data_IF_817737676248
#
_entry.id   IF_817737676248
#
_cell.length_a   1.000
_cell.length_b   1.000
_cell.length_c   1.000
_cell.angle_alpha   90.00
_cell.angle_beta   90.00
_cell.angle_gamma   90.00
#
_symmetry.space_group_name_H-M   'P 1'
#
loop_
_entity.id
_entity.type
_entity.pdbx_description
1 polymer ?
#
# COMPACT_ATOMS: atom_id res chain seq x y z
N UNK A 1 -48.06 -14.38 40.68
CA UNK A 1 -46.98 -13.89 41.60
C UNK A 1 -46.63 -12.29 40.58
N UNK A 2 -46.42 -11.43 41.36
CA UNK A 2 -46.83 -10.11 40.68
C UNK A 2 -44.89 -9.76 40.87
N UNK A 3 -44.41 -9.46 39.33
CA UNK A 3 -43.29 -8.95 39.14
C UNK A 3 -43.27 -7.31 39.28
N UNK A 4 -42.15 -6.87 40.07
CA UNK A 4 -42.21 -5.28 40.00
C UNK A 4 -40.73 -4.81 39.23
N UNK A 5 -41.18 -3.53 38.36
CA UNK A 5 -39.90 -2.90 38.23
C UNK A 5 -38.74 -2.58 39.02
N UNK A 6 -37.43 -2.52 38.48
CA UNK A 6 -36.23 -2.86 39.14
C UNK A 6 -36.25 -4.24 39.79
N UNK A 7 -37.04 -5.06 39.82
CA UNK A 7 -37.27 -6.79 40.20
C UNK A 7 -35.97 -7.30 39.61
N UNK A 8 -35.33 -8.34 40.17
CA UNK A 8 -34.20 -9.22 39.44
C UNK A 8 -35.00 -10.35 39.10
N UNK A 9 -34.89 -10.96 38.01
CA UNK A 9 -35.39 -12.20 37.75
C UNK A 9 -34.05 -13.21 36.80
N UNK A 10 -34.60 -14.56 37.20
CA UNK A 10 -33.33 -15.58 36.05
C UNK A 10 -34.33 -16.08 35.53
N UNK A 11 -33.78 -16.39 34.13
CA UNK A 11 -35.08 -17.09 33.16
C UNK A 11 -35.27 -18.57 33.85
N UNK A 12 -36.34 -19.37 33.83
CA UNK A 12 -36.31 -20.64 34.33
C UNK A 12 -36.62 -21.77 33.06
N UNK A 13 -37.54 -21.24 32.05
CA UNK A 13 -37.23 -21.77 30.29
C UNK A 13 -38.34 -20.41 30.03
N UNK A 14 -38.39 -20.65 28.49
CA UNK A 14 -38.88 -19.89 27.64
C UNK A 14 -39.16 -20.84 26.48
N UNK A 15 -40.47 -20.98 25.81
CA UNK A 15 -41.00 -21.56 25.18
C UNK A 15 -40.61 -20.86 23.56
N UNK A 16 -40.71 -19.65 23.76
CA UNK A 16 -39.88 -18.90 22.13
C UNK A 16 -38.59 -19.64 21.78
N UNK A 17 -38.58 -20.18 20.06
CA UNK A 17 -38.12 -21.00 19.76
C UNK A 17 -36.48 -20.19 18.84
N UNK A 18 -37.05 -19.23 19.26
CA UNK A 18 -35.98 -17.98 18.00
C UNK A 18 -35.33 -17.00 19.37
N UNK A 19 -35.28 -17.32 20.43
CA UNK A 19 -34.62 -16.88 21.60
C UNK A 19 -33.20 -16.95 22.31
N UNK A 20 -32.13 -16.57 21.83
CA UNK A 20 -30.82 -16.56 22.30
C UNK A 20 -30.53 -16.98 23.92
N UNK A 21 -31.93 -16.18 24.65
CA UNK A 21 -31.94 -16.66 26.19
C UNK A 21 -31.80 -18.64 26.30
N UNK A 22 -30.98 -18.76 27.48
CA UNK A 22 -30.92 -19.40 28.02
C UNK A 22 -31.77 -19.64 29.59
N UNK A 23 -32.05 -21.14 29.79
CA UNK A 23 -32.21 -21.34 31.55
C UNK A 23 -31.42 -20.41 32.20
N UNK A 24 -31.13 -20.05 33.39
CA UNK A 24 -30.45 -19.17 34.11
C UNK A 24 -29.72 -17.61 33.79
N UNK A 25 -29.83 -17.26 32.81
CA UNK A 25 -29.56 -15.97 32.07
C UNK A 25 -30.52 -15.11 33.12
N UNK A 26 -29.65 -14.07 33.50
CA UNK A 26 -31.18 -12.58 34.50
C UNK A 26 -30.97 -11.46 33.65
N UNK A 27 -31.70 -11.26 34.74
CA UNK A 27 -32.73 -9.75 33.61
C UNK A 27 -33.49 -9.09 34.33
N UNK A 28 -33.59 -7.46 34.40
CA UNK A 28 -33.87 -6.61 35.21
C UNK A 28 -35.70 -6.37 34.90
N UNK A 29 -36.52 -6.30 35.68
CA UNK A 29 -37.73 -6.73 35.25
C UNK A 29 -37.88 -5.13 34.76
N UNK A 30 -38.51 -4.51 33.78
CA UNK A 30 -39.10 -3.17 33.35
C UNK A 30 -40.35 -2.92 33.61
N UNK A 31 -41.20 -3.86 33.00
CA UNK A 31 -42.85 -3.41 33.43
C UNK A 31 -43.36 -5.14 33.57
N UNK A 32 -44.58 -5.50 34.61
CA UNK A 32 -45.20 -6.33 34.50
C UNK A 32 -46.80 -6.05 33.97
N UNK A 33 -46.96 -6.32 32.67
CA UNK A 33 -48.35 -6.24 31.84
C UNK A 33 -49.25 -7.38 32.84
N UNK A 34 -50.20 -7.17 34.29
CA UNK A 34 -50.97 -8.43 34.94
C UNK A 34 -51.98 -8.62 34.20
N UNK A 35 -52.56 -7.84 32.59
CA UNK A 35 -54.06 -8.60 32.18
C UNK A 35 -53.61 -9.10 30.96
N UNK A 36 -52.26 -9.26 30.28
CA UNK A 36 -51.72 -9.99 29.46
C UNK A 36 -50.97 -10.77 30.30
N UNK A 37 -50.46 -11.45 31.38
CA UNK A 37 -49.93 -12.27 31.87
C UNK A 37 -47.91 -12.08 31.42
N UNK A 38 -47.79 -11.02 30.78
CA UNK A 38 -46.34 -10.54 29.64
C UNK A 38 -45.78 -9.32 31.29
N UNK A 39 -44.63 -10.64 31.36
CA UNK A 39 -43.10 -9.57 31.73
C UNK A 39 -42.50 -8.78 30.87
N UNK A 40 -41.98 -7.53 30.55
CA UNK A 40 -41.20 -6.97 29.89
C UNK A 40 -39.51 -7.05 31.23
N UNK A 41 -38.73 -7.38 30.26
CA UNK A 41 -37.52 -7.80 31.17
C UNK A 41 -36.10 -7.01 30.31
N UNK A 42 -35.50 -6.34 30.56
CA UNK A 42 -33.58 -5.90 29.73
C UNK A 42 -33.14 -7.12 30.65
N UNK A 43 -32.52 -8.22 29.91
CA UNK A 43 -32.03 -9.85 30.11
C UNK A 43 -30.17 -8.70 30.64
N UNK A 44 -29.33 -9.59 30.82
CA UNK A 44 -27.90 -8.71 31.08
C UNK A 44 -27.28 -9.03 29.61
N UNK A 45 -27.57 -9.87 28.82
CA UNK A 45 -27.20 -10.23 27.48
C UNK A 45 -27.12 -9.12 26.43
N UNK A 46 -28.72 -8.07 26.88
CA UNK A 46 -28.56 -7.17 26.05
C UNK A 46 -30.17 -7.41 25.63
N UNK A 47 -30.65 -8.16 25.42
CA UNK A 47 -32.15 -8.72 24.98
C UNK A 47 -33.36 -7.67 25.67
N UNK A 48 -33.89 -7.55 25.05
CA UNK A 48 -35.49 -7.22 25.78
C UNK A 48 -36.52 -8.09 25.38
N UNK A 49 -36.39 -9.34 25.72
CA UNK A 49 -37.61 -9.78 25.01
C UNK A 49 -38.47 -10.21 26.70
N UNK A 50 -40.01 -10.22 26.15
CA UNK A 50 -40.70 -10.36 26.91
C UNK A 50 -41.35 -11.67 27.05
N UNK A 51 -41.72 -11.74 28.65
CA UNK A 51 -42.05 -13.07 28.89
C UNK A 51 -43.58 -13.57 28.94
N UNK A 52 -43.87 -14.44 27.95
CA UNK A 52 -45.57 -14.89 28.28
C UNK A 52 -45.44 -15.71 29.11
N UNK A 53 -45.86 -15.02 30.30
CA UNK A 53 -46.07 -16.14 31.64
C UNK A 53 -47.55 -17.29 31.53
N UNK A 54 -48.41 -17.08 30.62
CA UNK A 54 -49.24 -18.51 30.50
C UNK A 54 -49.15 -18.82 29.06
N UNK A 55 -48.21 -18.31 28.12
CA UNK A 55 -47.88 -19.83 27.14
C UNK A 55 -46.17 -20.23 27.74
N UNK A 56 -46.01 -20.97 28.90
CA UNK A 56 -45.18 -21.22 29.00
C UNK A 56 -43.75 -20.88 30.10
N UNK A 57 -43.85 -19.64 29.70
CA UNK A 57 -42.31 -18.98 30.20
C UNK A 57 -42.51 -18.51 31.34
N UNK A 58 -40.98 -19.38 32.18
CA UNK A 58 -41.04 -19.15 34.02
C UNK A 58 -39.72 -18.11 34.01
N UNK A 59 -39.90 -17.11 35.24
CA UNK A 59 -39.14 -16.82 35.77
C UNK A 59 -39.06 -16.82 37.06
N UNK A 60 -37.63 -16.70 37.68
CA UNK A 60 -37.74 -16.76 39.28
C UNK A 60 -37.11 -15.16 39.49
N UNK A 61 -37.58 -14.77 40.63
CA UNK A 61 -36.93 -14.08 41.33
C UNK A 61 -35.69 -14.39 41.78
N UNK A 62 -34.18 -13.37 41.69
CA UNK A 62 -33.06 -13.49 42.20
C UNK A 62 -32.44 -12.84 43.04
N UNK A 63 -31.99 -12.53 43.85
CA UNK A 63 -31.16 -11.54 45.11
C UNK A 63 -29.75 -11.46 44.94
N UNK A 64 -29.34 -12.06 43.41
CA UNK A 64 -28.00 -11.80 43.69
C UNK A 64 -27.54 -10.69 42.64
N UNK A 65 -26.94 -9.82 43.24
CA UNK A 65 -26.77 -8.18 43.00
C UNK A 65 -26.01 -8.73 41.38
N UNK A 66 -25.96 -7.64 40.26
CA UNK A 66 -25.62 -7.98 38.91
C UNK A 66 -24.12 -7.93 39.92
N UNK A 67 -23.34 -9.10 39.22
CA UNK A 67 -21.98 -9.00 39.32
C UNK A 67 -20.97 -7.94 39.28
N UNK A 68 -20.30 -6.78 40.23
CA UNK A 68 -19.73 -6.12 40.35
C UNK A 68 -18.26 -6.60 39.17
N UNK A 69 -18.45 -6.53 38.19
CA UNK A 69 -17.11 -6.60 37.32
C UNK A 69 -16.51 -5.36 37.54
N UNK A 70 -15.46 -5.79 38.15
CA UNK A 70 -14.28 -4.80 38.25
C UNK A 70 -13.83 -4.02 36.92
N UNK A 71 -14.29 -2.64 36.96
CA UNK A 71 -15.03 -1.88 35.87
C UNK A 71 -13.23 -1.36 34.81
N UNK A 72 -12.33 -1.59 35.47
CA UNK A 72 -10.89 -1.09 35.25
C UNK A 72 -10.59 -2.42 35.40
N UNK A 73 -10.85 -3.60 35.77
CA UNK A 73 -10.29 -4.85 35.35
C UNK A 73 -11.10 -5.26 34.10
N UNK A 74 -12.47 -5.26 34.05
CA UNK A 74 -13.36 -5.46 32.58
C UNK A 74 -12.89 -4.72 31.38
N UNK A 75 -12.28 -2.97 31.36
CA UNK A 75 -12.10 -2.17 30.47
C UNK A 75 -10.46 -2.76 30.18
N UNK A 76 -9.72 -3.05 31.18
CA UNK A 76 -8.30 -3.39 30.61
C UNK A 76 -7.94 -4.90 30.05
N UNK A 77 -8.82 -5.77 30.23
CA UNK A 77 -9.17 -6.79 29.46
C UNK A 77 -9.97 -7.27 28.45
N UNK A 78 -10.86 -6.52 28.14
CA UNK A 78 -11.75 -5.81 26.71
C UNK A 78 -10.22 -5.32 25.76
N UNK A 79 -10.11 -4.22 26.58
CA UNK A 79 -9.11 -3.69 25.36
C UNK A 79 -7.61 -4.55 25.27
N UNK A 80 -7.35 -5.07 25.73
CA UNK A 80 -6.45 -6.51 25.16
C UNK A 80 -7.17 -7.92 24.16
N UNK A 81 -8.45 -7.87 24.15
CA UNK A 81 -9.42 -8.16 23.61
C UNK A 81 -9.63 -8.15 22.30
N UNK A 82 -9.95 -6.51 21.99
CA UNK A 82 -9.25 -5.55 20.81
C UNK A 82 -8.19 -5.47 20.39
N UNK A 83 -6.95 -5.85 20.62
CA UNK A 83 -5.86 -5.50 20.36
C UNK A 83 -5.76 -6.65 19.51
N UNK A 84 -5.87 -8.01 20.58
CA UNK A 84 -5.88 -9.24 19.57
C UNK A 84 -6.66 -9.04 18.51
N UNK A 85 -7.80 -9.07 18.62
CA UNK A 85 -8.56 -8.70 17.08
C UNK A 85 -7.96 -7.87 15.82
N UNK A 86 -7.58 -6.79 16.68
CA UNK A 86 -6.91 -6.38 15.61
C UNK A 86 -5.19 -6.64 14.88
N UNK A 87 -4.74 -7.59 15.75
CA UNK A 87 -3.53 -8.09 15.74
C UNK A 87 -3.95 -9.44 14.35
N UNK A 88 -5.25 -9.90 14.86
CA UNK A 88 -5.75 -11.22 14.01
C UNK A 88 -6.42 -10.67 12.59
N UNK A 89 -7.13 -9.98 12.24
CA UNK A 89 -7.89 -8.85 11.21
C UNK A 89 -6.72 -8.48 10.30
N UNK A 90 -5.40 -7.80 11.11
CA UNK A 90 -3.87 -7.12 10.68
C UNK A 90 -3.24 -8.28 9.59
N UNK A 91 -3.26 -9.91 10.42
CA UNK A 91 -2.51 -10.39 9.63
C UNK A 91 -3.23 -11.35 8.43
N UNK A 92 -4.53 -11.36 8.56
CA UNK A 92 -5.32 -12.12 7.71
C UNK A 92 -5.53 -11.05 6.64
N UNK A 93 -5.44 -9.78 7.02
CA UNK A 93 -5.59 -8.82 5.82
C UNK A 93 -4.48 -9.05 4.87
N UNK A 94 -3.24 -9.28 5.63
CA UNK A 94 -1.88 -9.60 5.01
C UNK A 94 -1.99 -10.70 3.90
N UNK A 95 -2.71 -11.65 4.55
CA UNK A 95 -2.73 -12.83 3.89
C UNK A 95 -3.29 -13.16 2.51
N UNK A 96 -4.56 -12.15 3.00
CA UNK A 96 -5.15 -11.90 1.54
C UNK A 96 -4.93 -11.27 0.20
N UNK A 97 -3.82 -10.14 1.01
CA UNK A 97 -3.20 -9.33 0.14
C UNK A 97 -2.58 -10.13 -0.54
N UNK A 98 -1.56 -11.40 0.00
CA UNK A 98 -0.16 -12.33 -0.76
C UNK A 98 -1.11 -13.33 -1.79
N UNK A 99 -2.20 -13.85 -1.59
CA UNK A 99 -3.04 -14.30 -2.37
C UNK A 99 -3.53 -13.80 -3.63
N UNK A 100 -3.97 -12.58 -3.05
CA UNK A 100 -4.46 -11.66 -4.50
C UNK A 100 -3.19 -11.34 -5.08
N UNK A 101 -2.26 -10.79 -4.83
CA UNK A 101 -1.11 -10.90 -5.32
C UNK A 101 -0.20 -11.43 -5.89
N UNK A 102 -0.51 -13.09 -6.14
CA UNK A 102 -0.04 -13.94 -6.80
C UNK A 102 -1.06 -14.47 -7.71
N UNK A 103 -2.52 -14.18 -7.93
CA UNK A 103 -3.16 -14.08 -8.64
C UNK A 103 -3.22 -12.49 -9.86
N UNK A 104 -2.99 -11.60 -9.03
CA UNK A 104 -3.31 -10.47 -9.56
C UNK A 104 -2.26 -9.86 -10.70
N UNK A 105 -1.07 -10.08 -10.17
CA UNK A 105 0.62 -9.32 -10.32
C UNK A 105 1.53 -10.63 -10.19
N UNK A 106 1.13 -11.76 -9.87
CA UNK A 106 2.31 -12.76 -9.63
C UNK A 106 2.20 -13.78 -10.77
N UNK A 107 3.00 -15.31 -10.64
CA UNK A 107 3.07 -16.12 -11.52
C UNK A 107 1.64 -16.38 -12.44
N UNK A 108 0.73 -16.28 -11.59
CA UNK A 108 -0.38 -16.35 -12.02
C UNK A 108 -1.29 -15.63 -13.22
N UNK A 109 -1.13 -14.35 -12.68
CA UNK A 109 -1.34 -13.48 -13.88
C UNK A 109 -0.59 -13.35 -15.21
N UNK A 110 -1.48 -13.79 -16.28
CA UNK A 110 -1.19 -13.32 -17.53
C UNK A 110 -0.67 -12.01 -17.56
N UNK A 111 0.24 -11.92 -18.50
CA UNK A 111 1.70 -10.68 -19.20
C UNK A 111 2.43 -10.15 -18.21
N UNK A 112 2.76 -9.00 -18.61
CA UNK A 112 3.46 -8.27 -17.93
C UNK A 112 2.61 -7.70 -16.62
N UNK A 113 3.73 -8.28 -15.42
CA UNK A 113 3.65 -7.65 -14.42
C UNK A 113 3.79 -6.04 -14.25
N UNK A 114 4.80 -5.46 -14.42
CA UNK A 114 5.13 -4.15 -13.77
C UNK A 114 4.08 -3.06 -14.21
N UNK A 115 3.55 -3.17 -15.66
CA UNK A 115 2.52 -2.26 -15.93
C UNK A 115 1.11 -2.55 -14.98
N UNK A 116 0.95 -3.92 -14.98
CA UNK A 116 0.23 -4.16 -13.98
C UNK A 116 0.06 -3.61 -12.51
N UNK A 117 1.01 -3.71 -12.18
CA UNK A 117 1.00 -3.24 -10.66
C UNK A 117 1.42 -1.78 -10.24
N UNK A 118 1.86 -0.91 -11.72
CA UNK A 118 1.70 0.79 -11.50
C UNK A 118 0.76 1.00 -11.71
N UNK A 119 -0.16 0.60 -12.38
CA UNK A 119 -1.85 0.62 -13.05
C UNK A 119 -2.16 0.78 -11.84
N UNK A 120 -1.99 -0.42 -10.68
CA UNK A 120 -2.75 -0.30 -9.56
C UNK A 120 -2.35 0.65 -8.67
N UNK A 121 -1.05 1.03 -8.20
CA UNK A 121 -0.44 1.76 -7.93
C UNK A 121 -0.96 3.31 -7.85
N UNK A 122 -0.91 3.59 -9.28
CA UNK A 122 -1.83 4.74 -9.77
C UNK A 122 -3.24 5.33 -8.97
N UNK A 123 -3.90 4.25 -9.69
CA UNK A 123 -5.34 4.06 -9.03
C UNK A 123 -5.60 4.18 -7.29
N UNK A 124 -5.00 3.44 -6.62
CA UNK A 124 -4.62 3.65 -5.10
C UNK A 124 -4.42 5.10 -4.67
N UNK A 125 -3.22 5.79 -5.44
CA UNK A 125 -2.91 6.89 -5.16
C UNK A 125 -3.85 8.39 -5.43
N UNK A 126 -4.93 7.75 -6.57
CA UNK A 126 -5.77 8.60 -6.96
C UNK A 126 -6.78 8.31 -6.00
N UNK A 127 -7.58 7.34 -5.40
CA UNK A 127 -8.34 7.03 -5.12
C UNK A 127 -9.84 6.47 -5.78
N UNK A 128 -9.49 5.74 -7.05
CA UNK A 128 -10.34 4.96 -8.18
C UNK A 128 -11.13 3.99 -7.29
N UNK A 129 -12.33 3.97 -7.40
CA UNK A 129 -13.22 2.82 -6.63
C UNK A 129 -12.68 1.60 -7.45
N UNK A 130 -12.78 1.67 -8.74
CA UNK A 130 -12.38 0.40 -9.68
C UNK A 130 -11.27 -0.39 -9.27
N UNK A 131 -10.39 0.78 -8.58
CA UNK A 131 -9.14 0.01 -8.29
C UNK A 131 -9.08 -0.46 -6.73
N UNK A 132 -9.88 0.34 -5.43
CA UNK A 132 -10.14 -0.10 -4.22
C UNK A 132 -10.91 -1.12 -4.12
N UNK A 133 -12.01 -1.23 -4.89
CA UNK A 133 -12.97 -2.34 -5.04
C UNK A 133 -12.16 -3.84 -5.92
N UNK A 134 -11.32 -3.61 -6.08
CA UNK A 134 -10.58 -4.97 -6.80
C UNK A 134 -9.76 -5.51 -5.50
N UNK A 135 -9.33 -4.37 -4.68
CA UNK A 135 -8.31 -4.80 -3.53
C UNK A 135 -9.22 -6.05 -2.67
N UNK A 136 -8.11 -6.65 -1.73
CA UNK A 136 -8.87 -7.57 -0.97
C UNK A 136 -9.51 -6.82 0.46
N UNK A 137 -10.96 -6.83 0.07
CA UNK A 137 -11.75 -6.11 1.42
C UNK A 137 -12.34 -7.24 2.19
N UNK A 138 -12.74 -7.48 2.99
CA UNK A 138 -13.18 -8.25 4.42
C UNK A 138 -14.84 -8.22 3.91
N UNK A 139 -15.36 -9.68 3.22
CA UNK A 139 -16.82 -10.01 3.20
C UNK A 139 -17.26 -10.45 4.01
N UNK A 140 -18.32 -10.39 4.53
CA UNK A 140 -19.27 -11.36 5.42
C UNK A 140 -20.52 -12.07 4.43
N UNK A 141 -20.35 -13.02 4.27
CA UNK A 141 -21.35 -13.76 3.28
C UNK A 141 -22.43 -13.94 4.49
N UNK A 142 -22.38 -14.38 5.77
CA UNK A 142 -23.14 -14.21 6.73
C UNK A 142 -23.14 -13.09 8.24
N UNK A 143 -24.54 -13.23 8.41
CA UNK A 143 -24.45 -12.55 9.91
C UNK A 143 -23.28 -12.12 11.27
N UNK A 144 -23.09 -11.33 11.93
CA UNK A 144 -21.89 -11.48 12.68
C UNK A 144 -21.80 -12.45 13.87
N UNK A 145 -23.47 -12.83 13.71
CA UNK A 145 -23.74 -14.05 15.01
C UNK A 145 -22.97 -15.52 14.87
N UNK A 146 -23.11 -15.63 12.99
CA UNK A 146 -22.71 -17.07 12.46
C UNK A 146 -21.34 -17.24 12.39
N UNK A 147 -20.42 -16.02 12.04
CA UNK A 147 -18.98 -16.39 12.05
C UNK A 147 -18.05 -15.71 12.41
N UNK A 148 -18.73 -14.30 13.07
CA UNK A 148 -17.82 -13.94 14.37
C UNK A 148 -17.26 -14.49 15.20
N UNK A 149 -18.05 -15.88 16.15
CA UNK A 149 -17.54 -16.62 16.96
C UNK A 149 -16.06 -17.83 17.09
N UNK A 150 -16.36 -17.42 15.23
CA UNK A 150 -14.93 -18.25 15.19
C UNK A 150 -13.69 -17.32 14.92
N UNK A 151 -13.74 -16.70 14.24
CA UNK A 151 -13.06 -15.27 14.31
C UNK A 151 -12.56 -14.35 15.72
N UNK A 152 -13.22 -14.63 16.19
CA UNK A 152 -13.10 -14.21 17.68
C UNK A 152 -12.18 -15.52 18.61
N UNK A 153 -12.66 -16.86 18.29
CA UNK A 153 -12.09 -17.80 18.54
C UNK A 153 -10.93 -17.95 17.98
N UNK A 154 -10.69 -17.81 16.90
CA UNK A 154 -9.28 -17.61 16.05
C UNK A 154 -8.05 -16.71 16.90
N UNK A 155 -8.94 -15.77 16.94
CA UNK A 155 -7.88 -14.28 17.34
C UNK A 155 -7.65 -14.36 19.12
N UNK A 156 -8.81 -15.32 20.35
CA UNK A 156 -8.34 -14.56 21.67
C UNK A 156 -8.26 -15.83 21.94
N UNK A 157 -8.28 -17.14 21.20
CA UNK A 157 -8.09 -18.65 21.91
C UNK A 157 -9.11 -18.91 22.86
N UNK A 158 -10.34 -18.01 22.71
CA UNK A 158 -11.85 -18.32 24.00
C UNK A 158 -12.96 -18.27 22.73
N UNK A 159 -13.61 -19.15 22.72
CA UNK A 159 -14.25 -19.79 22.60
C UNK A 159 -15.76 -18.94 23.16
N UNK A 160 -15.61 -19.22 23.96
CA UNK A 160 -16.36 -19.58 25.69
C UNK A 160 -16.88 -17.46 26.08
N UNK A 161 -15.57 -16.91 25.75
CA UNK A 161 -15.59 -15.38 25.88
C UNK A 161 -16.54 -14.41 24.80
N UNK A 162 -16.63 -15.25 23.71
CA UNK A 162 -17.72 -14.47 22.77
C UNK A 162 -19.40 -14.66 23.02
N UNK A 163 -19.63 -15.83 23.33
CA UNK A 163 -20.92 -15.63 23.90
C UNK A 163 -21.57 -14.88 24.99
N UNK A 164 -20.59 -14.79 26.17
CA UNK A 164 -20.78 -13.66 26.82
C UNK A 164 -20.32 -12.08 27.01
N UNK A 165 -20.27 -11.57 25.45
CA UNK A 165 -20.11 -10.63 25.00
C UNK A 165 -21.48 -9.82 24.81
N UNK A 166 -21.67 -8.93 25.40
CA UNK A 166 -22.80 -8.11 24.92
C UNK A 166 -22.92 -7.48 23.24
N UNK A 167 -24.22 -7.33 22.80
CA UNK A 167 -24.10 -7.09 21.44
C UNK A 167 -23.02 -6.06 21.18
N UNK A 168 -22.86 -4.84 21.78
CA UNK A 168 -22.33 -3.80 21.41
C UNK A 168 -21.04 -4.03 21.42
N UNK A 169 -20.39 -5.29 22.67
CA UNK A 169 -19.16 -5.62 21.98
C UNK A 169 -18.69 -6.62 21.11
N UNK A 170 -20.05 -6.90 20.46
CA UNK A 170 -19.32 -7.95 19.58
C UNK A 170 -19.55 -6.78 18.41
N UNK A 171 -19.97 -5.88 18.04
CA UNK A 171 -20.22 -5.01 17.18
C UNK A 171 -18.69 -4.34 17.04
N UNK A 172 -18.29 -3.76 18.09
CA UNK A 172 -16.92 -3.39 18.22
C UNK A 172 -15.62 -4.73 18.07
N UNK A 173 -15.81 -5.47 18.46
CA UNK A 173 -14.70 -6.35 18.21
C UNK A 173 -15.09 -6.53 16.69
N UNK A 174 -16.12 -6.91 15.72
CA UNK A 174 -15.87 -7.59 14.32
C UNK A 174 -15.62 -5.75 13.71
N UNK A 175 -15.94 -4.72 14.21
CA UNK A 175 -15.70 -3.25 13.28
C UNK A 175 -13.98 -3.47 13.73
N UNK A 176 -13.39 -3.40 14.99
CA UNK A 176 -11.90 -3.35 14.88
C UNK A 176 -11.40 -4.50 14.01
N UNK A 177 -11.72 -5.81 13.86
CA UNK A 177 -11.30 -6.77 13.03
C UNK A 177 -11.02 -6.35 11.35
N UNK A 178 -12.15 -5.96 11.20
CA UNK A 178 -12.48 -5.59 9.72
C UNK A 178 -11.85 -3.99 9.41
N UNK A 179 -11.88 -3.25 10.23
CA UNK A 179 -11.08 -1.63 9.76
C UNK A 179 -9.74 -2.54 9.86
N UNK A 180 -8.71 -3.36 10.88
CA UNK A 180 -7.65 -3.81 10.65
C UNK A 180 -6.94 -5.03 9.57
N UNK A 181 -8.53 -5.37 9.30
CA UNK A 181 -8.22 -5.92 8.00
C UNK A 181 -7.87 -5.55 7.03
N UNK A 182 -8.82 -4.64 6.62
CA UNK A 182 -9.21 -3.56 5.18
C UNK A 182 -7.95 -2.87 4.79
N UNK A 183 -7.41 -2.03 6.24
CA UNK A 183 -6.08 -1.41 6.30
C UNK A 183 -4.71 -1.87 5.47
N UNK A 184 -4.70 -3.46 6.44
CA UNK A 184 -3.71 -4.01 6.42
C UNK A 184 -3.69 -4.59 4.85
N UNK A 185 -4.35 -5.54 4.45
CA UNK A 185 -4.51 -5.41 3.10
C UNK A 185 -4.08 -5.19 2.00
N UNK A 186 -5.10 -3.16 1.92
CA UNK A 186 -4.59 -2.56 1.27
C UNK A 186 -3.23 -2.12 1.36
N UNK A 187 -2.34 -1.94 2.52
CA UNK A 187 -0.99 -1.89 2.94
C UNK A 187 -0.38 -2.65 2.20
N UNK A 188 -0.62 -3.86 2.95
CA UNK A 188 0.45 -5.19 1.66
C UNK A 188 0.24 -5.01 0.39
N UNK A 189 -1.06 -4.99 0.08
CA UNK A 189 -1.12 -4.51 -1.72
C UNK A 189 -0.20 -4.09 -2.11
N UNK A 190 -0.34 -2.48 -1.29
CA UNK A 190 0.66 -1.45 -2.51
C UNK A 190 2.29 -1.84 -1.90
N UNK A 191 2.53 -2.77 -1.12
CA UNK A 191 3.78 -2.75 -0.62
C UNK A 191 3.91 -4.40 -1.98
N UNK A 192 3.56 -5.18 -2.36
CA UNK A 192 3.26 -6.23 -2.84
C UNK A 192 3.37 -5.16 -4.97
N UNK A 193 2.73 -4.23 -5.00
CA UNK A 193 2.51 -3.80 -6.20
C UNK A 193 3.91 -2.84 -5.71
N UNK A 194 4.53 -2.35 -5.12
CA UNK A 194 5.38 -1.82 -5.33
C UNK A 194 7.10 -2.48 -5.67
N UNK A 195 7.15 -3.89 -5.00
CA UNK A 195 8.00 -5.05 -5.22
C UNK A 195 8.07 -5.39 -7.03
N UNK A 196 6.45 -5.54 -7.26
CA UNK A 196 6.29 -6.08 -8.44
C UNK A 196 6.83 -5.24 -9.53
N UNK A 197 6.51 -3.60 -9.34
CA UNK A 197 6.68 -2.45 -10.15
C UNK A 197 8.67 -2.14 -10.62
N UNK A 198 8.59 -2.28 -9.29
CA UNK A 198 10.20 -2.10 -8.92
C UNK A 198 11.68 -2.65 -10.35
N UNK A 199 12.01 -2.01 -11.00
CA UNK A 199 13.28 -2.09 -11.68
C UNK A 199 13.88 -3.35 -11.12
N UNK A 200 14.27 -3.28 -9.65
CA UNK A 200 15.28 -3.70 -8.92
C UNK A 200 14.57 -4.92 -8.93
N UNK A 201 13.57 -5.06 -8.35
CA UNK A 201 13.08 -5.78 -7.17
C UNK A 201 12.59 -5.44 -5.89
N UNK A 202 13.34 -4.60 -5.24
CA UNK A 202 13.34 -3.60 -3.71
C UNK A 202 12.24 -2.65 -3.95
N UNK A 203 12.05 -2.46 -2.76
CA UNK A 203 11.39 -0.78 -2.71
C UNK A 203 12.70 0.33 -2.99
N UNK A 204 11.91 1.06 -3.51
CA UNK A 204 12.55 2.24 -3.83
C UNK A 204 12.04 3.70 -4.26
N UNK A 205 10.92 3.37 -3.41
CA UNK A 205 10.11 4.56 -3.14
C UNK A 205 10.55 5.89 -2.48
N UNK A 206 11.44 5.23 -1.36
CA UNK A 206 12.78 6.89 -0.85
C UNK A 206 13.16 7.28 -1.96
N UNK A 207 13.31 7.02 -3.32
CA UNK A 207 14.49 7.91 -3.89
C UNK A 207 13.29 8.19 -5.12
N UNK A 208 12.05 8.79 -4.78
CA UNK A 208 10.72 9.33 -5.30
C UNK A 208 11.56 11.06 -5.45
N UNK A 209 11.14 11.39 -6.63
CA UNK A 209 11.88 12.98 -7.42
C UNK A 209 11.59 13.52 -5.68
N UNK A 210 10.22 13.74 -5.73
CA UNK A 210 9.46 14.62 -4.20
C UNK A 210 10.52 14.68 -3.51
N UNK A 211 11.44 13.21 -2.78
CA UNK A 211 11.51 12.81 -1.66
C UNK A 211 13.14 13.42 -1.35
N UNK A 212 13.52 12.87 -2.61
CA UNK A 212 15.30 13.52 -2.44
C UNK A 212 15.75 14.89 -2.24
N UNK A 213 17.14 15.20 -1.80
CA UNK A 213 17.24 16.49 -1.88
C UNK A 213 18.59 16.86 -1.87
N UNK A 214 19.21 17.89 -2.38
CA UNK A 214 20.57 18.17 -2.10
C UNK A 214 21.73 17.53 -0.87
N UNK A 215 22.58 16.43 -2.09
CA UNK A 215 23.31 15.62 -1.21
C UNK A 215 22.83 14.33 -0.92
N UNK A 216 21.83 14.15 -1.25
CA UNK A 216 20.76 12.70 -1.46
C UNK A 216 20.87 11.87 -2.68
N UNK A 217 21.05 10.34 -2.63
CA UNK A 217 21.02 9.76 -3.73
C UNK A 217 19.76 9.68 -4.72
N UNK A 218 19.79 9.86 -5.64
CA UNK A 218 18.67 9.62 -6.82
C UNK A 218 18.76 8.96 -7.94
N UNK A 219 17.30 8.69 -8.61
CA UNK A 219 17.56 8.24 -10.03
C UNK A 219 17.27 9.60 -10.80
N UNK A 220 18.14 9.26 -11.92
CA UNK A 220 18.04 10.88 -13.19
C UNK A 220 18.10 9.88 -14.12
N UNK A 221 17.71 11.01 -15.48
CA UNK A 221 17.78 10.73 -16.54
C UNK A 221 18.04 11.30 -17.47
N UNK A 222 18.34 11.44 -18.94
CA UNK A 222 18.26 12.48 -19.59
C UNK A 222 16.88 12.75 -20.56
N UNK A 223 16.53 13.68 -21.14
CA UNK A 223 15.78 13.60 -21.99
C UNK A 223 14.97 12.41 -22.68
N UNK A 224 15.84 12.09 -23.46
CA UNK A 224 16.22 11.19 -24.32
C UNK A 224 15.81 9.66 -24.13
N UNK A 225 15.74 9.51 -22.74
CA UNK A 225 15.52 8.02 -22.08
C UNK A 225 14.29 8.35 -22.24
N UNK A 226 13.21 8.94 -22.55
CA UNK A 226 11.75 9.55 -22.24
C UNK A 226 11.30 8.36 -23.76
N UNK A 227 10.04 7.49 -23.19
CA UNK A 227 9.10 6.80 -24.66
C UNK A 227 7.69 6.78 -24.02
N UNK A 228 6.78 6.38 -24.44
CA UNK A 228 5.87 6.63 -24.92
C UNK A 228 5.32 5.24 -23.81
N UNK A 229 4.77 5.26 -23.04
CA UNK A 229 4.60 3.44 -22.03
C UNK A 229 3.43 2.84 -22.81
N UNK A 230 3.24 1.60 -23.27
CA UNK A 230 1.85 0.75 -23.55
C UNK A 230 1.11 1.21 -22.73
N UNK A 231 0.39 1.79 -21.64
CA UNK A 231 -0.30 2.27 -21.45
C UNK A 231 -0.75 3.90 -21.26
N UNK A 232 0.26 4.51 -22.20
CA UNK A 232 0.05 6.09 -22.24
C UNK A 232 0.84 6.84 -20.88
N UNK A 233 1.00 6.41 -20.06
CA UNK A 233 2.33 6.89 -19.19
C UNK A 233 3.76 7.31 -19.78
N UNK A 234 4.03 8.75 -19.48
CA UNK A 234 5.59 8.26 -19.41
C UNK A 234 6.40 7.38 -18.76
N UNK A 235 7.73 6.92 -19.47
CA UNK A 235 8.38 5.70 -19.45
C UNK A 235 9.96 5.69 -19.40
N UNK A 236 10.39 6.04 -18.76
CA UNK A 236 11.62 6.34 -18.86
C UNK A 236 12.81 4.72 -19.11
N UNK A 237 13.49 4.52 -20.61
CA UNK A 237 13.74 3.30 -20.62
C UNK A 237 15.48 3.14 -19.64
N UNK A 238 16.35 4.20 -19.47
CA UNK A 238 17.16 3.63 -18.43
C UNK A 238 16.90 5.03 -17.24
N UNK A 239 17.48 4.55 -15.95
CA UNK A 239 17.67 5.54 -14.93
C UNK A 239 18.89 5.70 -14.76
N UNK A 240 19.84 6.66 -14.02
CA UNK A 240 21.43 6.53 -13.61
C UNK A 240 21.10 7.06 -12.42
N UNK A 241 22.31 6.36 -11.36
CA UNK A 241 22.13 6.30 -9.95
C UNK A 241 23.12 7.63 -9.79
N UNK A 242 22.80 9.10 -9.12
CA UNK A 242 23.77 9.84 -8.60
C UNK A 242 23.54 10.65 -7.47
N UNK A 243 24.27 11.25 -6.97
CA UNK A 243 24.34 12.26 -5.56
C UNK A 243 23.78 13.39 -6.74
N UNK A 244 22.12 14.25 -6.33
CA UNK A 244 21.66 15.56 -6.24
C UNK A 244 22.91 16.47 -5.56
N UNK A 245 23.60 17.21 -6.57
CA UNK A 245 24.33 18.17 -6.26
C UNK A 245 24.04 20.14 -6.12
N UNK A 246 23.50 19.49 -7.12
CA UNK A 246 22.51 21.33 -7.41
C UNK A 246 21.39 21.32 -8.24
N UNK A 247 20.77 22.21 -8.63
CA UNK A 247 19.52 22.48 -9.77
C UNK A 247 20.22 23.99 -10.37
N UNK A 248 20.35 23.51 -11.78
CA UNK A 248 20.93 24.99 -12.59
C UNK A 248 19.49 24.70 -13.83
N UNK A 249 19.01 26.01 -13.89
CA UNK A 249 18.25 26.16 -14.62
C UNK A 249 16.67 25.51 -14.49
N UNK A 250 16.42 25.10 -13.51
CA UNK A 250 15.28 24.22 -13.43
C UNK A 250 15.81 22.54 -13.54
N UNK A 251 16.66 22.10 -13.90
CA UNK A 251 17.12 20.89 -14.62
C UNK A 251 17.97 20.40 -13.05
N UNK A 252 18.49 19.44 -12.59
CA UNK A 252 19.20 18.75 -11.62
C UNK A 252 20.04 18.89 -12.66
N UNK A 253 21.56 18.69 -11.35
CA UNK A 253 22.73 18.40 -11.59
C UNK A 253 23.45 17.07 -10.62
N UNK A 254 23.73 16.26 -11.37
CA UNK A 254 24.35 15.06 -10.65
C UNK A 254 25.90 14.82 -10.44
N UNK A 255 26.31 14.36 -9.44
CA UNK A 255 27.80 13.68 -9.19
C UNK A 255 27.12 11.81 -9.33
N UNK A 256 27.93 11.44 -10.89
CA UNK A 256 27.92 9.95 -11.14
C UNK A 256 29.10 8.94 -10.47
N UNK A 257 28.92 8.15 -10.31
CA UNK A 257 30.03 7.00 -10.72
C UNK A 257 30.48 7.01 -12.12
N UNK A 258 31.67 6.15 -12.48
CA UNK A 258 32.50 6.15 -13.33
C UNK A 258 31.44 4.58 -14.22
N UNK A 259 30.92 3.89 -13.88
CA UNK A 259 30.13 3.15 -14.19
C UNK A 259 28.83 3.63 -14.77
N UNK A 260 28.03 4.15 -13.93
CA UNK A 260 26.82 5.36 -14.65
C UNK A 260 27.63 5.87 -15.43
N UNK A 261 28.20 6.98 -15.41
CA UNK A 261 29.06 7.67 -16.68
C UNK A 261 29.32 6.56 -18.08
N UNK A 262 29.57 5.84 -17.99
CA UNK A 262 29.91 4.64 -18.97
C UNK A 262 28.33 4.29 -19.75
N UNK A 263 27.77 4.20 -18.63
CA UNK A 263 26.50 3.64 -18.75
C UNK A 263 25.62 5.06 -20.06
N UNK A 264 25.66 6.24 -19.33
CA UNK A 264 24.87 7.38 -20.26
C UNK A 264 26.25 7.33 -21.43
N UNK A 265 26.92 7.01 -21.53
CA UNK A 265 27.65 7.18 -22.81
C UNK A 265 27.42 6.04 -23.89
N UNK A 266 26.98 4.80 -23.61
CA UNK A 266 26.72 3.90 -24.07
C UNK A 266 24.93 3.88 -24.10
N UNK A 267 24.19 4.16 -23.65
CA UNK A 267 23.28 4.40 -24.00
C UNK A 267 22.65 5.49 -24.74
N UNK A 268 23.16 6.54 -24.48
CA UNK A 268 23.16 7.71 -25.44
C UNK A 268 23.60 7.20 -27.20
N UNK A 269 24.43 6.14 -27.07
CA UNK A 269 25.27 5.42 -28.73
C UNK A 269 24.28 4.70 -29.18
N UNK A 270 23.26 4.16 -28.21
CA UNK A 270 22.19 3.15 -28.50
C UNK A 270 21.34 3.96 -29.48
N UNK A 271 20.70 5.27 -28.50
CA UNK A 271 19.70 6.72 -29.45
C UNK A 271 20.18 7.33 -30.63
N UNK A 272 21.47 7.11 -30.64
CA UNK A 272 22.03 7.46 -32.00
C UNK A 272 22.18 6.54 -33.09
N UNK A 273 22.31 5.12 -32.41
CA UNK A 273 22.47 4.28 -33.51
C UNK A 273 20.61 3.73 -34.15
N UNK A 274 19.71 4.04 -32.92
CA UNK A 274 18.31 3.57 -33.45
C UNK A 274 17.18 5.29 -34.43
N UNK A 275 18.36 6.28 -33.80
CA UNK A 275 17.91 7.56 -34.60
C UNK A 275 18.15 7.58 -36.59
N UNK A 276 19.64 6.50 -36.07
CA UNK A 276 20.36 6.61 -37.81
C UNK A 276 19.46 5.53 -38.55
N UNK A 277 18.70 4.55 -37.91
CA UNK A 277 18.14 3.74 -38.75
C UNK A 277 16.92 3.95 -39.00
N UNK A 278 16.28 5.01 -38.03
CA UNK A 278 14.62 5.67 -38.61
C UNK A 278 15.18 6.05 -39.69
N UNK A 279 16.27 7.48 -39.73
CA UNK A 279 16.33 7.87 -41.00
C UNK A 279 16.60 7.37 -41.61
N UNK A 280 17.50 6.11 -41.79
CA UNK A 280 17.45 5.23 -42.85
C UNK A 280 16.18 4.43 -43.99
N UNK A 281 15.23 4.29 -42.78
CA UNK A 281 13.86 3.89 -43.06
C UNK A 281 13.17 5.03 -43.61
N UNK A 282 13.46 6.17 -43.90
CA UNK A 282 12.94 7.20 -44.11
C UNK A 282 13.50 7.75 -45.28
N UNK A 283 14.44 6.93 -45.69
CA UNK A 283 15.41 6.87 -46.86
C UNK A 283 16.02 7.69 -46.96
N UNK A 284 16.67 8.51 -46.31
CA UNK A 284 17.94 9.72 -45.65
C UNK A 284 19.12 8.99 -46.54
N UNK A 285 19.73 9.08 -47.73
CA UNK A 285 20.97 9.17 -47.94
C UNK A 285 22.23 8.56 -47.10
N UNK A 286 22.90 7.62 -47.56
CA UNK A 286 23.84 7.28 -46.50
C UNK A 286 25.07 7.57 -46.04
N UNK A 287 25.59 8.76 -47.19
CA UNK A 287 26.34 9.81 -46.70
C UNK A 287 25.86 11.14 -45.97
N UNK A 288 24.55 11.34 -46.04
CA UNK A 288 24.13 11.94 -45.08
C UNK A 288 23.51 11.93 -43.64
N UNK A 289 24.00 9.75 -43.27
CA UNK A 289 23.28 10.08 -42.45
C UNK A 289 23.59 10.57 -41.18
N UNK A 290 24.98 10.66 -40.85
CA UNK A 290 25.95 10.97 -39.93
C UNK A 290 25.67 12.31 -39.26
N UNK A 291 25.46 13.48 -40.32
CA UNK A 291 25.70 14.78 -40.37
C UNK A 291 24.31 15.15 -39.77
N UNK A 292 23.24 14.35 -40.25
CA UNK A 292 21.40 14.21 -39.68
C UNK A 292 21.68 14.17 -37.87
N UNK A 293 22.30 12.70 -38.19
CA UNK A 293 22.49 12.15 -36.58
C UNK A 293 22.83 13.47 -35.74
N UNK A 294 24.26 14.13 -35.72
CA UNK A 294 24.85 14.96 -35.48
C UNK A 294 24.62 16.19 -35.14
N UNK A 295 23.38 16.39 -35.83
CA UNK A 295 22.45 18.03 -35.82
C UNK A 295 21.26 17.66 -34.77
N UNK A 296 21.27 16.66 -34.30
CA UNK A 296 19.58 16.16 -33.64
C UNK A 296 20.29 15.91 -32.27
N UNK A 297 21.38 14.89 -32.23
CA UNK A 297 21.98 14.18 -31.04
C UNK A 297 23.68 14.77 -31.12
N UNK A 298 23.81 15.20 -29.59
CA UNK A 298 25.74 15.19 -29.36
C UNK A 298 26.27 13.56 -29.71
N UNK A 299 27.70 13.54 -29.69
CA UNK A 299 28.48 12.72 -30.00
C UNK A 299 28.84 12.34 -28.17
N UNK A 300 28.94 11.33 -27.84
CA UNK A 300 29.62 10.96 -26.51
C UNK A 300 29.84 10.04 -26.81
N UNK A 301 31.15 10.46 -26.30
CA UNK A 301 32.94 9.18 -25.85
C UNK A 301 33.87 9.59 -24.88
N UNK A 302 34.76 8.93 -24.54
CA UNK A 302 35.41 8.73 -23.87
C UNK A 302 36.81 8.84 -24.15
N UNK A 303 37.52 9.74 -24.29
CA UNK A 303 38.83 10.06 -24.18
C UNK A 303 39.88 9.88 -22.68
N UNK A 304 40.07 8.83 -22.70
CA UNK A 304 40.76 8.21 -21.28
C UNK A 304 39.90 8.41 -20.42
N UNK A 305 39.97 9.39 -19.15
CA UNK A 305 39.27 9.28 -18.43
C UNK A 305 37.97 10.54 -18.26
N UNK A 306 37.97 11.05 -20.03
CA UNK A 306 37.46 12.34 -19.99
C UNK A 306 36.46 12.27 -20.66
N UNK A 307 34.77 12.07 -20.65
CA UNK A 307 33.98 12.63 -21.38
C UNK A 307 33.91 13.32 -22.44
N UNK A 308 33.82 13.34 -23.32
CA UNK A 308 33.87 14.33 -24.36
C UNK A 308 32.57 14.11 -24.91
N UNK A 309 31.88 15.41 -25.38
CA UNK A 309 30.56 15.45 -26.04
C UNK A 309 30.85 16.66 -26.76
N UNK A 310 30.66 16.02 -28.19
CA UNK A 310 30.88 16.96 -29.32
C UNK A 310 29.63 16.99 -29.98
N UNK A 311 29.61 18.47 -29.81
CA UNK A 311 28.04 19.05 -30.04
C UNK A 311 28.47 20.30 -31.49
N UNK A 312 29.37 20.33 -31.88
CA UNK A 312 29.70 21.08 -32.94
C UNK A 312 28.52 21.18 -33.83
N UNK A 313 27.95 19.88 -34.45
CA UNK A 313 27.13 19.67 -35.84
C UNK A 313 25.88 20.09 -35.24
N UNK A 314 25.01 20.10 -33.70
CA UNK A 314 23.94 20.46 -33.42
C UNK A 314 24.43 21.83 -32.86
N UNK A 315 25.42 22.43 -32.60
CA UNK A 315 24.97 24.50 -32.64
C UNK A 315 25.39 24.88 -33.61
N UNK A 316 26.08 24.18 -34.88
CA UNK A 316 26.72 24.74 -36.13
C UNK A 316 27.94 25.99 -35.24
N UNK A 317 28.62 25.43 -34.00
CA UNK A 317 29.43 25.78 -33.53
C UNK A 317 30.79 24.93 -33.52
N UNK A 318 32.21 25.79 -34.06
CA UNK A 318 33.08 24.98 -33.73
C UNK A 318 33.72 24.59 -32.78
N UNK A 319 33.44 24.99 -31.15
CA UNK A 319 33.93 25.37 -29.78
C UNK A 319 33.25 24.37 -29.38
N UNK A 320 32.05 24.03 -29.92
CA UNK A 320 31.49 23.51 -28.97
C UNK A 320 31.34 21.62 -28.86
N UNK A 321 32.49 21.91 -28.01
CA UNK A 321 32.67 20.71 -27.06
C UNK A 321 33.22 20.59 -25.77
N UNK A 322 32.53 20.39 -25.24
CA UNK A 322 32.27 20.20 -23.48
C UNK A 322 33.20 18.72 -23.09
N UNK A 323 33.86 19.19 -22.05
CA UNK A 323 35.20 18.13 -21.76
C UNK A 323 34.62 17.54 -19.79
N UNK A 324 33.72 16.39 -19.39
CA UNK A 324 33.87 16.34 -18.46
C UNK A 324 34.77 15.31 -17.80
N UNK A 325 35.75 15.79 -17.01
CA UNK A 325 36.98 15.22 -16.41
C UNK A 325 36.08 14.69 -14.68
N UNK A 326 36.40 13.11 -14.27
CA UNK A 326 36.07 13.23 -13.16
C UNK A 326 36.68 13.99 -11.62
N UNK A 327 36.49 14.11 -10.80
CA UNK A 327 36.61 14.87 -9.46
C UNK A 327 37.47 13.96 -9.01
N UNK A 328 38.39 14.42 -8.36
CA UNK A 328 39.25 13.79 -7.22
C UNK A 328 38.75 12.61 -6.55
N UNK A 329 37.26 12.20 -6.31
CA UNK A 329 36.69 11.13 -5.72
C UNK A 329 36.68 10.03 -7.08
N UNK A 330 36.91 10.29 -8.12
CA UNK A 330 36.40 9.98 -9.56
C UNK A 330 35.14 9.54 -10.05
N UNK A 331 34.42 10.92 -9.72
CA UNK A 331 33.25 10.69 -10.24
C UNK A 331 32.77 11.89 -11.60
N UNK A 332 31.61 11.92 -11.90
CA UNK A 332 31.33 12.85 -12.59
C UNK A 332 30.80 13.94 -12.69
N UNK A 333 30.59 15.16 -12.68
CA UNK A 333 29.57 16.09 -13.04
C UNK A 333 28.54 16.01 -14.17
N UNK A 334 27.48 15.72 -14.44
CA UNK A 334 26.51 15.53 -15.38
C UNK A 334 25.61 16.23 -14.88
N UNK A 335 25.51 17.86 -15.93
CA UNK A 335 25.11 18.71 -15.40
C UNK A 335 23.51 19.31 -16.93
N UNK A 336 23.27 20.27 -16.59
CA UNK A 336 22.10 20.19 -17.68
C UNK A 336 22.27 21.69 -18.85
N UNK A 337 23.35 22.04 -19.07
CA UNK A 337 23.98 23.07 -20.09
C UNK A 337 23.65 22.35 -21.14
N UNK A 338 24.14 20.78 -21.67
CA UNK A 338 24.27 20.35 -22.48
C UNK A 338 23.03 19.10 -22.55
N UNK A 339 22.64 18.47 -21.36
CA UNK A 339 21.57 17.59 -21.51
C UNK A 339 20.99 17.95 -21.01
N UNK A 340 19.39 17.90 -20.47
CA UNK A 340 18.34 18.28 -19.96
C UNK A 340 18.36 17.10 -18.82
N UNK A 341 18.87 16.61 -17.68
CA UNK A 341 19.06 16.11 -16.58
C UNK A 341 17.73 16.28 -15.92
N UNK A 342 16.95 14.96 -15.53
CA UNK A 342 15.94 14.95 -14.72
C UNK A 342 15.92 13.98 -13.89
N UNK A 343 15.23 14.77 -12.60
CA UNK A 343 15.18 13.53 -11.19
C UNK A 343 14.11 12.69 -11.96
N UNK A 344 14.09 11.49 -11.96
CA UNK A 344 12.90 10.28 -12.31
C UNK A 344 12.81 9.40 -11.30
N UNK A 345 11.17 9.16 -11.01
CA UNK A 345 11.10 7.90 -10.50
C UNK A 345 11.42 7.04 -10.60
N UNK A 346 12.12 6.11 -9.55
CA UNK A 346 12.82 4.74 -9.95
C UNK A 346 11.37 3.84 -10.63
N UNK A 347 9.89 4.09 -9.90
CA UNK A 347 9.44 3.35 -10.54
C UNK A 347 8.95 3.26 -12.32
N UNK A 348 9.42 4.29 -12.97
CA UNK A 348 8.67 4.60 -14.15
C UNK A 348 9.98 4.06 -15.17
N UNK A 349 11.02 4.02 -14.19
CA UNK A 349 12.78 2.92 -15.07
C UNK A 349 12.16 1.95 -15.53
N UNK A 350 12.68 1.21 -16.69
CA UNK A 350 12.74 -0.26 -17.00
C UNK A 350 14.04 -0.64 -16.47
N UNK A 351 15.12 0.05 -16.57
CA UNK A 351 16.09 -0.59 -15.68
C UNK A 351 16.94 0.92 -14.94
N UNK A 352 17.20 0.74 -13.76
CA UNK A 352 18.20 1.44 -13.24
C UNK A 352 19.81 0.70 -13.55
N UNK A 353 20.86 1.86 -13.80
CA UNK A 353 22.19 1.66 -13.87
C UNK A 353 23.07 2.42 -12.77
N UNK A 354 23.91 1.94 -11.87
CA UNK A 354 24.13 2.13 -10.85
C UNK A 354 24.01 1.46 -9.46
N UNK A 355 24.61 1.25 -8.57
CA UNK A 355 24.53 1.48 -7.08
C UNK A 355 23.57 1.88 -6.13
N UNK A 356 22.10 1.63 -5.66
CA UNK A 356 21.33 1.98 -5.03
C UNK A 356 21.70 1.93 -3.89
N UNK A 357 21.43 2.42 -2.81
CA UNK A 357 21.57 2.08 -1.27
C UNK A 357 20.57 1.45 -1.02
N UNK A 358 20.81 0.55 -0.18
CA UNK A 358 19.72 -0.81 0.48
C UNK A 358 18.55 0.19 1.41
N UNK A 359 19.58 1.33 2.40
CA UNK A 359 18.30 2.22 2.84
C UNK A 359 18.38 3.72 2.70
N UNK A 360 17.09 4.12 2.84
CA UNK A 360 17.27 5.60 2.96
C UNK A 360 18.59 6.17 3.72
N UNK A 361 19.62 7.40 2.99
CA UNK A 361 20.19 7.64 3.76
C UNK A 361 20.02 8.34 4.94
N UNK A 362 20.74 7.98 6.43
CA UNK A 362 20.74 8.45 7.70
C UNK A 362 20.95 9.47 7.35
N UNK A 363 19.53 10.82 7.77
CA UNK A 363 19.63 12.05 7.45
C UNK A 363 20.83 12.87 8.59
N UNK A 364 21.49 13.58 7.40
CA UNK A 364 22.93 14.15 7.89
C UNK A 364 21.95 15.59 8.59
N UNK A 365 21.67 15.33 10.33
CA UNK A 365 20.95 16.79 10.56
C UNK A 365 21.86 17.66 10.88
N UNK A 366 22.11 18.46 9.70
CA UNK A 366 23.25 19.51 9.79
C UNK A 366 22.81 20.75 10.01
#
# INVERSE_FOLDING_TARGET
MIYQPGQRVALVHTSDPHTLLRPGDTGTVRRHDQRHHIVEVTWDSGSTLSMCLDDGDRLTPTTNPPPPGDPVGDATAWAATLQRMRAAGTEAGQTAAERWAQHTIGARAGGDRRPAARRILAGIADGDPAVLDALPHFTIDDSVDTSGWELFADATGDVSGWFGLRIPQRDEAMTVYRDAFDTAAADRAADLCRLAASPTGRDVSHLHPDQIRLGDVGVFSGDWAHTEGPDGGDRVAVGFVGTLIDHWNGWAVFSCTRTAAEAIVDDQQRHRDQHRRHLRDEGVPADELDGRVDTTLADLSFDGDVIVADQRAMFDDPDAIDRITPDADGRYVVMGYSWCWEAVDPYDCDRIVGDLPDHPNPRSDG
#
